data_IF_290830508661
#
_entry.id   IF_290830508661
#
_cell.length_a   1.000
_cell.length_b   1.000
_cell.length_c   1.000
_cell.angle_alpha   90.00
_cell.angle_beta   90.00
_cell.angle_gamma   90.00
#
_symmetry.space_group_name_H-M   'P 1'
#
loop_
_entity.id
_entity.type
_entity.pdbx_description
1 polymer ?
#
# COMPACT_ATOMS: atom_id res chain seq x y z
N UNK A 1 -20.30 30.63 -13.12
CA UNK A 1 -19.18 30.04 -12.24
C UNK A 1 -18.06 31.21 -12.79
N UNK A 2 -17.37 31.35 -11.75
CA UNK A 2 -16.14 32.40 -11.88
C UNK A 2 -14.99 31.76 -12.50
N UNK A 3 -13.64 32.27 -13.45
CA UNK A 3 -13.07 31.53 -14.01
C UNK A 3 -11.68 31.42 -12.43
N UNK A 4 -11.60 32.27 -11.58
CA UNK A 4 -10.63 32.34 -10.45
C UNK A 4 -10.62 31.39 -9.90
N UNK A 5 -11.86 30.59 -9.56
CA UNK A 5 -11.58 29.24 -8.60
C UNK A 5 -11.44 27.98 -9.65
N UNK A 6 -11.77 27.89 -10.61
CA UNK A 6 -11.12 26.68 -11.35
C UNK A 6 -9.57 27.15 -11.58
N UNK A 7 -9.09 28.04 -11.93
CA UNK A 7 -7.87 28.51 -11.93
C UNK A 7 -6.56 27.99 -11.08
N UNK A 8 -7.10 28.11 -9.42
CA UNK A 8 -6.90 28.22 -8.43
C UNK A 8 -7.19 26.24 -8.49
N UNK A 9 -7.95 25.76 -8.53
CA UNK A 9 -7.95 23.96 -8.42
C UNK A 9 -6.84 23.28 -8.94
N UNK A 10 -6.59 23.71 -10.80
CA UNK A 10 -5.73 23.67 -11.37
C UNK A 10 -4.40 23.52 -11.10
N UNK A 11 -4.39 24.84 -10.51
CA UNK A 11 -2.60 25.17 -10.12
C UNK A 11 -2.12 23.81 -8.97
N UNK A 12 -3.52 24.03 -8.13
CA UNK A 12 -3.18 22.81 -6.45
C UNK A 12 -3.29 21.61 -7.22
N UNK A 13 -3.70 21.06 -8.66
CA UNK A 13 -3.45 19.77 -8.82
C UNK A 13 -1.77 19.71 -10.03
N UNK A 14 -1.79 20.75 -10.47
CA UNK A 14 -0.37 20.84 -11.04
C UNK A 14 0.78 20.77 -10.17
N UNK A 15 0.53 21.66 -8.59
CA UNK A 15 1.51 21.70 -7.69
C UNK A 15 1.14 20.15 -7.16
N UNK A 16 0.41 19.14 -7.05
CA UNK A 16 0.12 18.01 -6.64
C UNK A 16 0.52 16.90 -7.54
N UNK A 17 1.08 17.55 -8.49
CA UNK A 17 1.78 16.82 -10.12
C UNK A 17 0.88 15.75 -10.90
N UNK A 18 -0.68 16.08 -10.60
CA UNK A 18 -1.97 15.48 -11.41
C UNK A 18 -2.27 16.08 -12.21
N UNK A 19 -1.52 17.17 -12.73
CA UNK A 19 -1.38 18.18 -13.79
C UNK A 19 -0.52 18.39 -14.84
N UNK A 20 -0.13 18.54 -15.80
CA UNK A 20 1.21 19.23 -16.64
C UNK A 20 0.91 20.01 -17.39
N UNK A 21 1.54 21.39 -17.54
CA UNK A 21 1.24 22.07 -18.76
C UNK A 21 1.11 21.58 -19.89
N UNK A 22 0.10 21.77 -20.46
CA UNK A 22 -0.01 21.62 -22.11
C UNK A 22 -0.22 22.70 -23.16
N UNK A 23 0.86 22.93 -24.03
CA UNK A 23 0.74 24.29 -24.53
C UNK A 23 0.82 25.86 -23.48
N UNK A 24 0.65 26.63 -24.38
CA UNK A 24 0.83 27.90 -23.44
C UNK A 24 -0.66 28.77 -22.66
N UNK A 25 -1.23 27.50 -22.76
CA UNK A 25 -3.02 28.17 -22.24
C UNK A 25 -3.75 27.10 -21.72
N UNK A 26 -3.19 25.72 -21.69
CA UNK A 26 -3.89 24.48 -20.77
C UNK A 26 -2.89 23.32 -20.07
N UNK A 27 -3.59 22.79 -19.51
CA UNK A 27 -2.82 21.58 -18.86
C UNK A 27 -3.68 20.53 -19.33
N UNK A 28 -2.87 19.17 -19.08
CA UNK A 28 -3.02 17.88 -19.25
C UNK A 28 -2.91 17.11 -18.35
N UNK A 29 -4.11 15.90 -17.77
CA UNK A 29 -3.92 14.98 -16.73
C UNK A 29 -1.99 14.39 -17.49
N UNK A 30 -1.39 14.17 -16.11
CA UNK A 30 0.04 13.27 -16.11
C UNK A 30 -0.25 12.16 -16.26
N UNK A 31 -0.05 11.61 -17.47
CA UNK A 31 0.28 10.18 -17.71
C UNK A 31 1.34 9.74 -16.72
N UNK A 32 1.17 8.56 -15.94
CA UNK A 32 2.27 8.23 -14.83
C UNK A 32 2.56 6.95 -15.37
N UNK A 33 3.49 6.72 -15.25
CA UNK A 33 4.52 5.35 -15.63
C UNK A 33 4.89 4.29 -15.05
N UNK A 34 5.06 3.30 -15.03
CA UNK A 34 5.50 2.16 -14.26
C UNK A 34 6.73 2.59 -13.42
N UNK A 35 7.54 2.90 -13.97
CA UNK A 35 9.36 3.33 -13.43
C UNK A 35 8.55 4.24 -12.31
N UNK A 36 7.51 5.62 -12.36
CA UNK A 36 7.26 6.67 -11.43
C UNK A 36 6.21 5.44 -10.22
N UNK A 37 5.50 4.89 -10.66
CA UNK A 37 4.72 3.60 -9.52
C UNK A 37 6.01 2.97 -8.83
N UNK A 38 7.11 2.71 -9.52
CA UNK A 38 8.07 1.81 -8.79
C UNK A 38 8.89 2.12 -7.72
N UNK A 39 9.35 3.54 -8.36
CA UNK A 39 9.68 4.43 -7.25
C UNK A 39 9.21 4.85 -6.08
N UNK A 40 7.56 5.26 -6.30
CA UNK A 40 6.69 5.53 -5.22
C UNK A 40 6.50 4.07 -4.05
N UNK A 41 6.52 2.98 -4.74
CA UNK A 41 6.45 1.82 -4.11
C UNK A 41 7.69 1.36 -3.14
N UNK A 42 8.70 1.86 -3.65
CA UNK A 42 10.37 1.72 -3.30
C UNK A 42 10.37 2.77 -2.00
N UNK A 43 9.84 4.40 -2.12
CA UNK A 43 9.30 5.00 -1.29
C UNK A 43 8.74 4.70 -0.08
N UNK A 44 7.36 3.92 -0.27
CA UNK A 44 6.50 3.57 0.95
C UNK A 44 7.26 2.57 1.46
N UNK A 45 8.23 1.26 1.00
CA UNK A 45 8.92 0.59 1.80
C UNK A 45 9.73 0.94 2.58
N UNK A 46 10.90 1.68 2.17
CA UNK A 46 11.38 2.51 3.25
C UNK A 46 10.38 2.85 4.40
N UNK A 47 9.40 4.01 3.99
CA UNK A 47 8.87 4.67 4.64
C UNK A 47 7.73 3.61 6.09
N UNK A 48 7.41 2.66 5.51
CA UNK A 48 6.67 1.55 6.57
C UNK A 48 8.01 0.86 7.18
N UNK A 49 8.85 0.89 6.49
CA UNK A 49 9.64 0.01 6.96
C UNK A 49 10.69 0.55 8.44
N UNK A 50 10.56 1.93 8.00
CA UNK A 50 10.96 2.97 9.05
C UNK A 50 9.87 3.00 10.53
N UNK A 51 8.45 2.70 10.08
CA UNK A 51 7.63 2.52 11.07
C UNK A 51 7.68 1.64 12.05
N UNK A 52 7.85 0.71 11.26
CA UNK A 52 7.85 -0.89 11.61
C UNK A 52 9.04 -1.09 12.97
N UNK A 53 10.57 -0.73 12.40
CA UNK A 53 11.71 -0.30 13.03
C UNK A 53 11.29 0.43 14.66
N UNK A 54 10.80 1.49 14.08
CA UNK A 54 10.52 2.20 15.48
C UNK A 54 9.20 1.90 15.86
N UNK A 55 8.10 1.20 15.91
CA UNK A 55 7.20 0.19 16.25
C UNK A 55 8.04 -0.49 17.33
N UNK A 56 8.68 -1.26 16.82
CA UNK A 56 9.22 -2.69 17.57
C UNK A 56 10.57 -2.15 18.91
N UNK A 57 11.36 -1.06 18.35
CA UNK A 57 12.24 -0.55 19.38
C UNK A 57 11.31 0.21 20.49
N UNK A 58 10.31 0.83 20.64
CA UNK A 58 9.44 1.76 20.95
C UNK A 58 9.11 0.67 21.63
N UNK A 59 8.55 -0.48 21.64
CA UNK A 59 7.79 -1.34 22.39
C UNK A 59 6.43 -1.23 21.56
N UNK A 60 5.81 -2.31 21.48
CA UNK A 60 4.73 -3.05 21.29
C UNK A 60 3.28 -2.73 22.66
N UNK A 61 2.24 -1.93 22.13
CA UNK A 61 1.42 -1.47 23.25
C UNK A 61 0.31 -2.79 22.81
N UNK A 62 -0.21 -2.81 24.21
CA UNK A 62 -1.38 -3.99 24.02
C UNK A 62 -2.12 -3.93 22.84
N UNK A 63 -3.17 -2.84 22.61
CA UNK A 63 -3.94 -2.38 22.38
C UNK A 63 -3.59 -2.48 20.52
N UNK A 64 -2.35 -1.63 20.33
CA UNK A 64 -1.81 -2.55 18.99
C UNK A 64 -1.68 -3.70 18.63
N UNK A 65 -1.18 -4.39 19.66
CA UNK A 65 -1.20 -6.10 19.87
C UNK A 65 -2.36 -6.64 18.59
N UNK A 66 -3.36 -6.45 20.14
CA UNK A 66 -4.20 -7.04 19.81
C UNK A 66 -4.97 -6.69 18.65
N UNK A 67 -4.63 -5.55 18.05
CA UNK A 67 -5.12 -5.13 16.76
C UNK A 67 -4.90 -6.19 15.14
N UNK A 68 -3.27 -5.97 15.51
CA UNK A 68 -2.24 -6.60 14.74
C UNK A 68 -2.66 -8.02 14.28
N UNK A 69 -2.78 -8.82 15.66
CA UNK A 69 -3.39 -9.96 15.70
C UNK A 69 -4.98 -10.50 15.19
N UNK A 70 -6.01 -9.92 15.56
CA UNK A 70 -6.84 -9.65 14.44
C UNK A 70 -6.99 -9.40 13.39
N UNK A 71 -5.78 -9.05 12.56
CA UNK A 71 -5.25 -8.55 11.23
C UNK A 71 -5.02 -9.96 10.74
N UNK A 72 -3.98 -10.52 11.31
CA UNK A 72 -3.74 -11.65 10.77
C UNK A 72 -4.68 -12.97 10.97
N UNK A 73 -5.36 -13.03 12.02
CA UNK A 73 -6.54 -14.35 12.11
C UNK A 73 -7.27 -13.95 11.10
N UNK A 74 -7.72 -12.81 10.55
CA UNK A 74 -8.96 -12.29 9.29
C UNK A 74 -8.02 -12.81 8.12
N UNK A 75 -7.02 -12.25 8.02
CA UNK A 75 -6.47 -13.05 6.89
C UNK A 75 -6.13 -14.44 6.54
N UNK A 76 -5.75 -15.18 7.78
CA UNK A 76 -5.66 -16.74 8.17
C UNK A 76 -6.62 -17.31 7.53
N UNK A 77 -8.21 -17.04 8.04
CA UNK A 77 -9.64 -17.98 7.78
C UNK A 77 -9.68 -16.75 6.39
N UNK A 78 -9.26 -16.08 5.72
CA UNK A 78 -9.39 -15.92 3.94
C UNK A 78 -8.59 -17.03 3.37
N UNK A 79 -7.60 -17.07 3.61
CA UNK A 79 -6.32 -18.38 2.98
C UNK A 79 -6.65 -19.77 3.22
N UNK A 80 -7.47 -19.81 4.09
CA UNK A 80 -7.83 -21.32 4.61
C UNK A 80 -8.34 -22.12 3.38
N UNK A 81 -8.93 -21.52 2.67
CA UNK A 81 -9.79 -22.32 1.58
C UNK A 81 -9.27 -22.89 0.24
N UNK A 82 -7.63 -22.15 0.03
CA UNK A 82 -7.11 -22.51 -1.28
C UNK A 82 -7.06 -21.58 -2.00
N UNK A 83 -8.23 -20.68 -2.20
CA UNK A 83 -8.63 -19.99 -3.27
C UNK A 83 -9.13 -18.40 -2.63
N UNK A 84 -9.51 -17.49 -3.50
CA UNK A 84 -9.54 -16.12 -3.42
C UNK A 84 -11.19 -15.60 -4.44
N UNK A 85 -12.24 -15.15 -4.03
CA UNK A 85 -12.86 -14.57 -4.76
C UNK A 85 -12.93 -13.16 -4.74
N UNK A 86 -13.66 -12.15 -5.72
CA UNK A 86 -13.52 -10.75 -5.50
C UNK A 86 -13.61 -10.05 -4.42
N UNK A 87 -15.12 -11.34 -3.61
CA UNK A 87 -15.49 -10.32 -2.24
C UNK A 87 -14.07 -10.59 -1.38
N UNK A 88 -13.67 -12.00 -1.23
CA UNK A 88 -12.46 -11.66 -0.74
C UNK A 88 -11.58 -10.84 -0.79
N UNK A 89 -11.16 -10.46 -1.75
CA UNK A 89 -10.16 -9.76 -2.13
C UNK A 89 -10.66 -8.09 -1.33
N UNK A 90 -11.61 -7.39 -1.63
CA UNK A 90 -12.11 -6.09 -0.62
C UNK A 90 -11.98 -6.47 0.93
N UNK A 91 -11.93 -7.54 1.48
CA UNK A 91 -11.94 -8.31 2.84
C UNK A 91 -10.50 -8.29 3.11
N UNK A 92 -9.77 -8.69 2.36
CA UNK A 92 -8.13 -8.80 2.28
C UNK A 92 -7.89 -7.24 2.50
N UNK A 93 -8.58 -6.21 1.74
CA UNK A 93 -7.91 -5.10 1.35
C UNK A 93 -8.37 -4.44 2.37
N UNK A 94 -9.41 -4.16 3.74
CA UNK A 94 -9.33 -3.60 4.60
C UNK A 94 -8.41 -4.16 5.73
N UNK A 95 -8.22 -5.32 6.21
CA UNK A 95 -7.22 -5.83 6.59
C UNK A 95 -6.02 -5.44 6.79
N UNK A 96 -5.50 -5.41 5.62
CA UNK A 96 -4.28 -5.24 5.00
C UNK A 96 -4.11 -3.89 5.44
N UNK A 97 -5.00 -2.63 4.72
CA UNK A 97 -5.04 -1.20 4.87
C UNK A 97 -5.30 -1.05 6.64
N UNK A 98 -5.74 -1.55 7.77
CA UNK A 98 -5.50 -2.15 8.70
C UNK A 98 -4.20 -2.16 9.50
N UNK A 99 -3.89 -3.10 9.25
CA UNK A 99 -2.36 -3.59 9.83
C UNK A 99 -1.39 -2.70 9.31
N UNK A 100 -1.34 -2.02 8.43
CA UNK A 100 -0.36 -0.69 7.65
C UNK A 100 -0.26 0.34 8.77
N UNK A 101 -1.79 0.78 8.90
CA UNK A 101 -1.81 2.01 9.86
C UNK A 101 -1.65 1.72 10.87
N UNK A 102 -1.88 0.59 11.60
CA UNK A 102 -1.31 0.31 13.25
C UNK A 102 0.13 0.18 12.98
N UNK A 103 0.83 -0.32 12.53
CA UNK A 103 2.37 -0.05 12.31
C UNK A 103 2.99 1.23 12.12
N UNK A 104 2.24 2.14 11.42
CA UNK A 104 2.22 3.67 10.96
C UNK A 104 2.33 4.33 12.33
N UNK A 105 1.20 3.95 12.54
CA UNK A 105 0.48 4.85 14.03
C UNK A 105 1.59 4.40 15.10
N UNK A 106 1.50 3.07 15.10
CA UNK A 106 2.92 2.72 16.52
C UNK A 106 4.37 3.04 16.18
N UNK A 107 4.68 3.54 15.27
CA UNK A 107 5.99 4.34 15.50
C UNK A 107 5.58 5.39 15.79
N UNK A 108 4.71 6.13 16.37
CA UNK A 108 4.96 7.44 17.08
C UNK A 108 5.45 8.48 16.24
N UNK A 109 5.43 8.41 15.25
CA UNK A 109 6.52 9.18 14.01
C UNK A 109 5.29 10.05 12.98
N UNK A 110 4.72 11.13 13.48
CA UNK A 110 3.81 11.84 12.23
C UNK A 110 4.10 12.29 11.18
N UNK A 111 5.88 12.61 11.10
CA UNK A 111 6.71 12.88 9.82
C UNK A 111 6.60 11.54 8.70
N UNK A 112 6.81 10.37 9.32
CA UNK A 112 6.47 9.46 8.60
C UNK A 112 4.81 9.50 7.51
N UNK A 113 3.61 9.15 8.68
CA UNK A 113 2.53 9.47 8.15
C UNK A 113 2.10 10.76 7.28
N UNK A 114 2.70 11.73 7.27
CA UNK A 114 2.61 12.74 6.57
C UNK A 114 3.45 12.78 4.85
N UNK A 115 4.82 11.99 5.32
CA UNK A 115 5.10 11.50 4.18
C UNK A 115 4.46 10.48 3.13
N UNK A 116 3.73 9.34 3.71
CA UNK A 116 3.03 8.36 3.42
C UNK A 116 1.87 8.74 2.59
N UNK A 117 1.19 9.74 3.40
CA UNK A 117 0.03 10.85 2.58
C UNK A 117 0.01 11.39 1.24
N UNK A 118 1.66 11.99 1.54
CA UNK A 118 2.19 12.87 0.37
C UNK A 118 2.56 11.63 -0.80
N UNK A 119 2.63 10.37 -0.55
CA UNK A 119 3.51 9.53 -1.51
C UNK A 119 2.38 8.65 -1.73
N UNK A 120 0.85 8.32 -1.36
CA UNK A 120 -0.09 7.55 -1.59
C UNK A 120 -0.77 8.57 -2.65
N UNK A 121 -0.54 9.98 -3.43
CA UNK A 121 -1.05 10.66 -4.69
C UNK A 121 -1.31 9.43 -5.96
N UNK A 122 -0.10 8.79 -5.98
CA UNK A 122 0.21 7.87 -7.05
C UNK A 122 -0.88 6.64 -7.22
N UNK A 123 -1.75 6.36 -8.29
CA UNK A 123 -2.88 5.18 -8.11
C UNK A 123 -1.81 4.04 -8.12
N UNK A 124 -1.64 3.05 -7.85
CA UNK A 124 -1.16 1.60 -7.90
C UNK A 124 -0.13 1.49 -6.76
N UNK A 125 0.50 2.93 -6.32
CA UNK A 125 1.83 3.14 -5.14
C UNK A 125 1.42 2.96 -4.07
N UNK A 126 -0.09 2.84 -4.06
CA UNK A 126 -0.85 3.03 -2.35
C UNK A 126 -0.60 1.37 -1.59
N UNK A 127 -1.08 1.41 -0.95
CA UNK A 127 -1.64 0.00 0.02
C UNK A 127 -3.08 0.06 0.03
N UNK A 128 -3.68 1.68 -0.58
CA UNK A 128 -5.16 2.03 -0.38
C UNK A 128 -5.32 1.36 -1.87
N UNK A 129 -4.37 1.02 -2.92
CA UNK A 129 -4.41 1.10 -4.31
C UNK A 129 -4.16 -0.69 -4.64
N UNK A 130 -4.92 -1.73 -4.78
CA UNK A 130 -4.73 -2.79 -4.41
C UNK A 130 -4.83 -2.84 -6.07
N UNK A 131 -4.11 -3.14 -6.93
CA UNK A 131 -4.02 -3.76 -8.09
C UNK A 131 -4.62 -5.36 -8.43
N UNK A 132 -5.31 -5.63 -9.28
CA UNK A 132 -6.18 -7.05 -9.56
C UNK A 132 -6.61 -7.72 -10.75
N UNK A 133 -5.50 -8.69 -10.85
CA UNK A 133 -6.17 -9.41 -12.39
C UNK A 133 -7.13 -10.20 -11.85
N UNK A 134 -8.45 -10.04 -12.35
CA UNK A 134 -9.83 -10.16 -12.08
C UNK A 134 -9.83 -11.77 -12.91
N UNK A 135 -8.73 -11.63 -13.96
CA UNK A 135 -9.03 -13.14 -14.69
C UNK A 135 -8.11 -13.98 -14.28
N UNK A 136 -7.40 -14.08 -13.31
CA UNK A 136 -6.11 -14.43 -12.47
C UNK A 136 -6.28 -14.59 -11.97
N UNK A 137 -7.60 -14.92 -10.56
CA UNK A 137 -7.86 -15.17 -9.14
C UNK A 137 -6.62 -15.72 -8.89
N UNK A 138 -6.31 -17.10 -9.26
CA UNK A 138 -5.20 -18.14 -8.65
C UNK A 138 -3.64 -17.54 -8.71
N UNK A 139 -3.42 -16.73 -9.85
CA UNK A 139 -2.02 -15.63 -9.59
C UNK A 139 -2.49 -14.98 -8.00
N UNK A 140 -3.46 -14.10 -7.91
CA UNK A 140 -4.02 -13.66 -7.25
C UNK A 140 -4.14 -14.28 -5.71
N UNK A 141 -4.11 -15.03 -5.53
CA UNK A 141 -4.74 -16.27 -4.10
C UNK A 141 -2.93 -16.35 -3.79
N UNK A 142 -2.19 -16.63 -4.76
CA UNK A 142 -0.65 -16.90 -4.36
C UNK A 142 0.01 -15.89 -3.72
N UNK A 143 -0.11 -14.68 -4.28
CA UNK A 143 0.38 -13.09 -4.47
C UNK A 143 -0.34 -12.25 -3.16
N UNK A 144 -1.77 -12.71 -2.86
CA UNK A 144 -1.88 -12.12 -1.51
C UNK A 144 -1.77 -12.98 -0.70
N UNK A 145 -1.69 -14.61 -0.63
CA UNK A 145 -1.42 -15.46 0.54
C UNK A 145 0.30 -15.13 0.91
N UNK A 146 1.09 -14.82 0.01
CA UNK A 146 2.55 -14.82 -0.13
C UNK A 146 2.80 -13.27 0.65
N UNK A 147 2.26 -12.29 0.61
CA UNK A 147 2.41 -11.19 1.66
C UNK A 147 1.19 -10.96 2.92
N UNK A 148 0.48 -12.25 2.94
CA UNK A 148 0.31 -11.97 4.29
C UNK A 148 0.55 -12.61 4.96
N UNK A 149 1.46 -13.96 4.53
CA UNK A 149 2.65 -14.51 5.02
C UNK A 149 4.02 -13.61 5.76
N UNK A 150 4.44 -12.47 4.66
CA UNK A 150 5.03 -11.14 5.80
C UNK A 150 4.41 -10.47 6.60
N UNK A 151 3.02 -10.05 6.82
CA UNK A 151 2.41 -10.23 7.70
C UNK A 151 2.89 -10.91 8.94
N UNK A 152 2.46 -12.07 9.31
CA UNK A 152 2.71 -12.59 10.08
C UNK A 152 4.21 -12.34 10.40
N UNK A 153 5.21 -12.83 9.84
CA UNK A 153 6.91 -12.46 9.87
C UNK A 153 7.37 -11.08 10.66
N UNK A 154 6.16 -9.97 9.93
CA UNK A 154 6.83 -8.52 10.54
C UNK A 154 6.27 -8.65 12.17
N UNK A 155 5.16 -8.88 12.14
CA UNK A 155 4.29 -9.11 13.56
C UNK A 155 5.17 -9.62 14.68
N UNK A 156 5.84 -10.99 14.23
CA UNK A 156 6.32 -12.00 14.99
C UNK A 156 7.85 -10.65 15.68
N UNK A 157 8.78 -9.94 14.59
CA UNK A 157 9.35 -9.49 14.40
C UNK A 157 9.02 -7.67 15.63
N UNK A 158 8.21 -7.40 15.70
CA UNK A 158 7.13 -6.23 15.91
C UNK A 158 7.17 -6.90 17.82
N UNK A 159 6.90 -7.82 18.16
CA UNK A 159 6.04 -8.57 19.14
C UNK A 159 7.91 -8.79 19.36
N UNK A 160 8.28 -9.09 18.84
CA UNK A 160 10.16 -9.72 19.83
C UNK A 160 10.83 -8.40 19.66
N UNK A 161 10.65 -7.21 19.24
CA UNK A 161 11.28 -5.60 19.22
C UNK A 161 12.41 -6.09 18.44
N UNK A 162 11.82 -6.48 17.70
CA UNK A 162 13.41 -6.75 16.27
C UNK A 162 13.53 -5.73 15.30
N UNK A 163 13.91 -4.38 15.57
CA UNK A 163 13.80 -3.72 14.70
C UNK A 163 14.16 -3.53 13.43
N UNK A 164 15.40 -4.24 13.27
CA UNK A 164 16.37 -4.39 11.72
C UNK A 164 15.36 -5.55 11.02
N UNK A 165 14.67 -6.30 12.12
CA UNK A 165 13.99 -7.37 10.87
C UNK A 165 12.79 -6.90 10.31
N UNK A 166 12.24 -6.08 11.26
CA UNK A 166 11.01 -5.73 10.79
C UNK A 166 11.05 -4.71 9.88
N UNK A 167 12.11 -3.67 9.33
CA UNK A 167 12.03 -2.62 8.48
C UNK A 167 12.44 -3.73 7.38
N UNK A 168 13.64 -5.07 7.83
CA UNK A 168 13.84 -5.68 6.23
C UNK A 168 12.51 -6.06 5.69
N UNK A 169 11.57 -6.51 6.38
CA UNK A 169 10.60 -7.74 6.28
C UNK A 169 9.39 -6.40 5.11
N UNK A 170 9.30 -5.16 5.95
CA UNK A 170 8.30 -4.41 5.43
C UNK A 170 8.70 -3.70 3.85
N UNK A 171 9.93 -3.14 3.77
CA UNK A 171 10.87 -2.43 2.85
C UNK A 171 10.61 -3.80 1.45
N UNK A 172 10.91 -5.04 1.58
CA UNK A 172 10.50 -6.13 1.11
C UNK A 172 9.11 -6.31 0.71
N UNK A 173 8.38 -6.79 1.73
CA UNK A 173 6.62 -6.51 1.36
C UNK A 173 6.26 -5.29 0.55
N UNK A 174 6.84 -4.09 0.43
CA UNK A 174 6.01 -3.09 -0.47
C UNK A 174 6.57 -3.54 -1.86
N UNK A 175 7.79 -4.07 -1.91
CA UNK A 175 8.51 -4.06 -3.31
C UNK A 175 8.07 -5.62 -3.75
N UNK A 176 7.24 -6.75 -2.86
CA UNK A 176 6.74 -7.68 -3.65
C UNK A 176 5.46 -7.11 -4.66
N UNK A 177 4.99 -6.52 -4.24
CA UNK A 177 3.53 -5.62 -4.83
C UNK A 177 4.30 -5.42 -6.25
N UNK A 178 5.04 -5.15 -6.24
CA UNK A 178 5.81 -5.07 -7.87
C UNK A 178 6.18 -6.22 -8.42
N UNK A 179 7.34 -6.72 -8.32
CA UNK A 179 8.44 -7.83 -8.39
C UNK A 179 7.23 -9.06 -8.43
N UNK A 180 6.18 -9.40 -8.00
CA UNK A 180 5.74 -10.62 -7.81
C UNK A 180 4.10 -10.53 -8.69
N UNK A 181 4.17 -9.64 -9.14
CA UNK A 181 3.12 -9.26 -10.37
C UNK A 181 3.80 -9.82 -11.50
N UNK A 182 5.25 -9.87 -11.74
CA UNK A 182 5.91 -10.31 -12.73
C UNK A 182 5.78 -11.70 -12.70
N UNK A 183 6.38 -12.13 -11.25
CA UNK A 183 7.16 -13.45 -11.57
C UNK A 183 5.60 -14.47 -11.51
N UNK A 184 4.93 -14.13 -10.90
CA UNK A 184 3.13 -14.70 -11.24
C UNK A 184 2.37 -14.62 -12.32
N UNK A 185 2.75 -13.73 -13.29
CA UNK A 185 2.53 -13.28 -14.66
C UNK A 185 1.41 -12.37 -14.66
N UNK A 186 1.13 -12.01 -13.97
CA UNK A 186 0.35 -10.54 -13.55
C UNK A 186 0.72 -9.00 -13.92
N UNK A 187 2.31 -9.06 -14.69
CA UNK A 187 2.95 -7.67 -15.10
C UNK A 187 1.74 -7.06 -15.23
N UNK A 188 2.19 -5.54 -14.85
CA UNK A 188 1.06 -4.62 -15.08
C UNK A 188 0.60 -4.34 -16.43
N UNK A 189 -0.39 -4.92 -16.72
CA UNK A 189 -1.05 -4.50 -17.78
C UNK A 189 -2.45 -4.55 -18.13
N UNK A 190 -3.13 -3.93 -19.31
CA UNK A 190 -4.53 -2.84 -18.86
C UNK A 190 -5.52 -3.63 -18.25
N UNK A 191 -5.16 -4.97 -18.25
CA UNK A 191 -6.58 -5.93 -17.45
C UNK A 191 -6.19 -5.57 -15.88
N UNK A 192 -5.42 -4.89 -15.03
CA UNK A 192 -5.72 -4.52 -14.15
C UNK A 192 -6.38 -3.81 -13.32
N UNK A 193 -7.42 -4.03 -12.60
CA UNK A 193 -8.21 -3.03 -11.96
C UNK A 193 -7.89 -2.61 -10.41
N UNK A 194 -7.94 -1.85 -10.34
CA UNK A 194 -7.63 -0.66 -8.78
C UNK A 194 -8.88 -0.57 -7.81
N UNK A 195 -8.99 -1.30 -6.85
CA UNK A 195 -9.53 -2.01 -5.87
C UNK A 195 -9.29 -0.67 -4.73
N UNK A 196 -9.92 0.49 -5.24
CA UNK A 196 -10.07 1.53 -4.32
C UNK A 196 -11.66 1.29 -3.43
N UNK A 197 -11.74 2.05 -1.78
CA UNK A 197 -12.97 2.00 -1.43
C UNK A 197 -13.46 3.07 -2.00
N UNK A 198 -14.17 3.15 -1.94
CA UNK A 198 -15.28 5.04 -1.92
C UNK A 198 -15.28 5.10 -0.38
N UNK A 199 -14.34 6.98 -0.15
CA UNK A 199 -14.36 7.22 1.16
C UNK A 199 -15.95 7.62 1.67
#
# INVERSE_FOLDING_TARGET
>A
MSRMPVRMAFRTLEQEGLLVPFGGRGFQVRSITPMEIAGAVDVRGVLEGLAARQMAERGLAQEARDELEACLVQGDALFEKGYVTEDDLEVYHDMNMRLHRVIVAGSGNRAIADALARNDHLPFASVTALAVDRDNLICEYRRFNFAHMQHHAVVDALVSGQGARAEAIMREHANATLRYAEIFGAGLNERMKVIQRSN
#
